data_IF_318017897887
#
_entry.id   IF_318017897887
#
_cell.length_a   1.000
_cell.length_b   1.000
_cell.length_c   1.000
_cell.angle_alpha   90.00
_cell.angle_beta   90.00
_cell.angle_gamma   90.00
#
_symmetry.space_group_name_H-M   'P 1'
#
loop_
_entity.id
_entity.type
_entity.pdbx_description
1 polymer ?
#
# COMPACT_ATOMS: atom_id res chain seq x y z
N UNK A 1 1.94 -19.82 8.15
CA UNK A 1 0.73 -19.26 9.56
C UNK A 1 -0.23 -19.48 9.27
N UNK A 2 -0.65 -20.92 9.38
CA UNK A 2 -1.90 -22.03 9.70
C UNK A 2 -2.32 -21.47 10.83
N UNK A 3 -1.93 -21.03 12.02
CA UNK A 3 -2.69 -20.66 13.34
C UNK A 3 -3.04 -19.42 13.58
N UNK A 4 -2.45 -18.72 12.64
CA UNK A 4 -3.19 -16.98 12.62
C UNK A 4 -3.59 -16.54 11.50
N UNK A 5 -5.17 -15.64 11.64
CA UNK A 5 -5.44 -15.27 10.51
C UNK A 5 -4.61 -14.29 10.31
N UNK A 6 -3.94 -13.48 10.82
CA UNK A 6 -3.53 -11.95 10.86
C UNK A 6 -2.52 -11.82 11.43
N UNK A 7 -1.33 -11.01 11.07
CA UNK A 7 -0.41 -10.71 11.82
C UNK A 7 -0.31 -8.84 11.90
N UNK A 8 0.58 -8.07 12.70
CA UNK A 8 1.19 -7.11 12.28
C UNK A 8 2.18 -6.77 11.98
N UNK A 9 2.75 -6.08 11.26
CA UNK A 9 4.35 -6.02 10.68
C UNK A 9 4.97 -4.74 10.52
N UNK A 10 4.13 -4.19 10.64
CA UNK A 10 4.94 -2.42 11.05
C UNK A 10 4.34 -1.58 12.54
N UNK A 11 5.50 -1.68 13.14
CA UNK A 11 6.09 -0.68 14.18
C UNK A 11 7.20 0.67 13.58
N UNK A 12 7.09 0.55 12.41
CA UNK A 12 7.33 2.24 12.07
C UNK A 12 6.25 2.92 12.47
N UNK A 13 6.89 4.14 12.93
CA UNK A 13 6.43 5.57 12.96
C UNK A 13 5.95 6.48 12.17
N UNK A 14 6.67 6.36 11.08
CA UNK A 14 7.23 7.34 9.92
C UNK A 14 6.52 6.01 8.68
N UNK A 15 5.70 7.38 7.98
CA UNK A 15 4.37 6.67 6.65
C UNK A 15 5.51 5.98 5.77
N UNK A 16 6.62 6.97 5.79
CA UNK A 16 7.30 6.43 4.42
C UNK A 16 7.98 5.22 4.44
N UNK A 17 8.28 4.73 5.22
CA UNK A 17 9.00 2.94 5.73
C UNK A 17 7.93 2.16 5.24
N UNK A 18 6.82 2.35 6.04
CA UNK A 18 5.26 1.48 5.99
C UNK A 18 5.24 0.79 4.49
N UNK A 19 4.87 1.29 3.87
CA UNK A 19 5.07 0.88 2.25
C UNK A 19 6.24 -0.44 1.88
N UNK A 20 7.53 0.47 2.19
CA UNK A 20 8.42 -0.57 1.85
C UNK A 20 8.54 -2.20 2.95
N UNK A 21 8.05 -1.81 3.92
CA UNK A 21 8.03 -3.16 4.85
C UNK A 21 6.72 -3.80 4.34
N UNK A 22 5.56 -3.44 4.06
CA UNK A 22 4.43 -4.33 3.97
C UNK A 22 4.84 -4.34 2.34
N UNK A 23 5.23 -4.00 1.77
CA UNK A 23 5.60 -4.96 -0.25
C UNK A 23 6.97 -6.21 0.19
N UNK A 24 7.77 -5.60 1.55
CA UNK A 24 8.59 -7.14 1.88
C UNK A 24 8.15 -8.06 2.21
N UNK A 25 6.72 -7.68 3.22
CA UNK A 25 6.16 -8.90 3.76
C UNK A 25 5.50 -10.29 3.23
N UNK A 26 5.08 -9.30 1.96
CA UNK A 26 4.25 -9.98 0.85
C UNK A 26 5.24 -11.18 0.54
N UNK A 27 6.31 -11.19 0.49
CA UNK A 27 7.16 -12.27 0.28
C UNK A 27 6.90 -13.29 1.07
N UNK A 28 6.39 -13.33 1.90
CA UNK A 28 6.80 -14.48 3.27
C UNK A 28 5.27 -14.90 3.67
N UNK A 29 4.39 -13.61 3.35
CA UNK A 29 3.01 -13.79 4.13
C UNK A 29 1.97 -13.16 3.07
N UNK A 30 0.74 -13.66 3.21
CA UNK A 30 -0.15 -13.41 1.91
C UNK A 30 -0.34 -11.97 2.99
N UNK A 31 -1.01 -11.00 1.63
CA UNK A 31 -1.94 -9.18 1.66
C UNK A 31 -3.18 -9.58 2.42
N UNK A 32 -3.50 -10.55 2.33
CA UNK A 32 -4.71 -10.93 3.46
C UNK A 32 -4.76 -11.25 4.72
N UNK A 33 -3.21 -11.79 4.80
CA UNK A 33 -2.90 -11.80 6.76
C UNK A 33 -2.07 -10.51 6.99
N UNK A 34 -1.69 -9.63 6.39
CA UNK A 34 -0.70 -8.69 6.93
C UNK A 34 -1.69 -7.73 7.33
N UNK A 35 -1.56 -7.20 8.23
CA UNK A 35 -2.28 -5.72 8.86
C UNK A 35 -1.11 -4.93 8.63
N UNK A 36 -2.02 -3.93 7.58
CA UNK A 36 -0.81 -3.02 7.33
C UNK A 36 -1.56 -1.87 7.58
N UNK A 37 -0.63 -0.88 8.67
CA UNK A 37 -1.27 0.34 9.66
C UNK A 37 -0.95 1.94 8.72
N UNK A 38 -2.31 2.58 8.60
CA UNK A 38 -2.59 3.65 7.43
C UNK A 38 -2.78 5.03 9.37
N UNK A 39 -1.58 5.03 9.54
CA UNK A 39 -1.97 6.48 10.65
C UNK A 39 -2.17 7.67 10.20
N UNK A 40 -3.11 8.15 10.58
CA UNK A 40 -3.49 9.12 10.22
C UNK A 40 -3.55 10.26 11.53
N UNK A 41 -2.72 11.30 11.58
CA UNK A 41 -2.87 12.68 12.56
C UNK A 41 -3.22 13.51 12.35
N UNK A 42 -3.98 14.30 13.17
CA UNK A 42 -4.74 15.78 12.70
C UNK A 42 -3.96 16.83 12.09
N UNK A 43 -2.87 16.72 12.26
CA UNK A 43 -1.51 17.57 11.74
C UNK A 43 -1.10 17.40 10.15
N UNK A 44 -1.75 16.34 9.77
CA UNK A 44 -1.33 16.06 8.40
C UNK A 44 -1.70 16.38 7.48
N UNK A 45 -0.89 16.75 6.34
CA UNK A 45 -1.33 17.33 5.08
C UNK A 45 -2.31 16.59 4.26
N UNK A 46 -3.13 16.53 3.09
CA UNK A 46 -3.73 15.61 2.64
C UNK A 46 -2.93 14.80 1.73
N UNK A 47 -1.79 14.90 1.31
CA UNK A 47 -0.91 14.37 0.40
C UNK A 47 -0.28 13.00 1.48
N UNK A 48 0.11 13.35 2.32
CA UNK A 48 0.14 12.04 3.88
C UNK A 48 -0.38 11.82 4.25
N UNK A 49 -2.04 11.96 4.29
CA UNK A 49 -2.83 11.29 4.14
C UNK A 49 -3.66 10.31 4.03
N UNK A 50 -3.16 10.58 2.32
CA UNK A 50 -3.28 9.71 0.92
C UNK A 50 -2.11 8.76 0.92
N UNK A 51 -0.79 9.51 1.18
CA UNK A 51 0.33 8.16 0.93
C UNK A 51 0.32 6.99 2.20
N UNK A 52 -0.66 7.71 3.13
CA UNK A 52 -0.44 6.35 4.40
C UNK A 52 -1.76 5.67 4.09
N UNK A 53 -2.96 6.21 3.35
CA UNK A 53 -4.23 4.83 3.39
C UNK A 53 -3.21 4.00 1.80
N UNK A 54 -2.83 4.78 0.97
CA UNK A 54 -2.08 4.29 0.03
C UNK A 54 -1.31 2.64 0.19
N UNK A 55 -0.45 2.99 1.19
CA UNK A 55 0.08 2.17 1.80
C UNK A 55 -0.26 0.97 2.53
N UNK A 56 -1.75 1.03 3.09
CA UNK A 56 -2.75 -0.01 4.06
C UNK A 56 -3.05 -1.21 2.86
N UNK A 57 -3.23 0.00 1.56
CA UNK A 57 -3.92 -0.73 0.48
C UNK A 57 -2.74 -2.23 0.15
N UNK A 58 -1.75 -2.20 0.42
CA UNK A 58 -0.58 -3.33 0.16
C UNK A 58 -1.45 -4.59 1.09
N UNK A 59 -2.21 -4.64 1.95
CA UNK A 59 -2.23 -5.20 3.03
C UNK A 59 -3.50 -5.00 3.34
N UNK A 60 -4.18 -5.99 4.67
CA UNK A 60 -5.18 -5.52 5.49
C UNK A 60 -5.19 -4.19 5.49
N UNK A 61 -6.03 -3.47 5.35
CA UNK A 61 -6.15 -1.69 6.09
C UNK A 61 -6.69 -2.13 7.62
N UNK A 62 -5.77 -1.32 8.38
CA UNK A 62 -6.18 -0.54 9.59
C UNK A 62 -6.06 0.66 9.86
N UNK A 63 -7.11 1.01 9.67
CA UNK A 63 -6.56 2.87 10.12
C UNK A 63 -6.43 2.86 11.60
N UNK A 64 -5.58 3.75 11.73
CA UNK A 64 -5.40 4.31 13.10
C UNK A 64 -4.94 5.74 13.66
N UNK A 65 -4.54 6.34 14.65
CA UNK A 65 -4.28 7.44 14.94
C UNK A 65 -5.15 8.51 15.63
N UNK A 66 -5.19 9.57 15.19
CA UNK A 66 -5.72 10.24 15.61
C UNK A 66 -7.43 10.80 14.98
N UNK A 67 -8.30 9.83 14.42
CA UNK A 67 -8.75 9.91 13.54
C UNK A 67 -10.05 10.91 14.36
N UNK A 68 -10.15 11.14 15.61
CA UNK A 68 -11.83 11.87 16.03
C UNK A 68 -10.95 13.58 15.67
N UNK A 69 -9.68 14.17 16.02
CA UNK A 69 -9.04 14.98 15.43
C UNK A 69 -9.01 15.64 14.00
N UNK A 70 -9.06 14.83 13.04
CA UNK A 70 -8.85 14.86 11.85
C UNK A 70 -9.73 16.29 11.21
N UNK A 71 -8.95 16.64 10.38
CA UNK A 71 -9.66 18.37 9.28
C UNK A 71 -10.25 17.37 8.45
N UNK A 72 -11.40 17.84 8.33
CA UNK A 72 -12.63 17.61 7.17
C UNK A 72 -12.71 16.83 6.07
N UNK A 73 -11.45 17.52 5.32
CA UNK A 73 -10.87 17.20 4.08
C UNK A 73 -10.68 15.90 4.35
N UNK A 74 -8.97 15.91 5.28
CA UNK A 74 -8.51 14.68 5.12
C UNK A 74 -9.22 13.31 5.96
N UNK A 75 -10.56 13.49 6.67
CA UNK A 75 -12.12 12.58 7.13
C UNK A 75 -12.39 12.16 5.86
N UNK A 76 -12.59 12.74 4.81
CA UNK A 76 -13.50 12.72 4.00
C UNK A 76 -12.37 11.93 2.58
N UNK A 77 -11.46 11.87 2.66
CA UNK A 77 -10.43 11.38 1.93
C UNK A 77 -9.90 9.96 2.33
N UNK A 78 -10.39 9.30 4.16
CA UNK A 78 -9.85 8.31 4.71
C UNK A 78 -11.77 7.56 4.42
N UNK A 79 -12.65 8.32 4.32
CA UNK A 79 -14.00 7.50 3.85
C UNK A 79 -14.25 7.02 2.67
N UNK A 80 -13.59 7.71 1.70
CA UNK A 80 -13.32 7.27 0.26
C UNK A 80 -12.20 6.70 -0.16
N UNK A 81 -11.29 6.51 0.29
CA UNK A 81 -10.27 5.33 0.55
C UNK A 81 -10.52 4.01 1.07
N UNK A 82 -11.76 4.07 2.31
CA UNK A 82 -12.40 2.86 2.71
C UNK A 82 -13.13 2.48 2.02
N UNK A 83 -14.06 3.21 1.11
CA UNK A 83 -15.03 3.04 0.06
C UNK A 83 -14.27 1.95 -0.80
N UNK A 84 -13.01 2.69 -1.20
CA UNK A 84 -12.06 2.26 -2.43
C UNK A 84 -11.44 1.16 -2.02
N UNK A 85 -11.20 0.69 -0.83
CA UNK A 85 -10.73 -0.59 -0.54
C UNK A 85 -11.49 -1.40 -0.27
N UNK A 86 -12.88 -0.92 0.15
CA UNK A 86 -14.34 -1.97 0.25
C UNK A 86 -14.15 -2.34 -1.69
N UNK A 87 -14.09 -1.76 -2.52
CA UNK A 87 -13.96 -1.99 -3.84
C UNK A 87 -13.37 -3.26 -4.67
N UNK A 88 -11.58 -2.81 -4.01
CA UNK A 88 -10.34 -3.86 -4.30
C UNK A 88 -9.92 -5.03 -3.29
N UNK A 89 -10.57 -5.24 -2.42
CA UNK A 89 -10.34 -6.09 -1.64
C UNK A 89 -10.32 -7.16 -1.48
N UNK A 90 -11.14 -7.61 -2.55
CA UNK A 90 -11.10 -9.10 -3.41
C UNK A 90 -9.95 -9.53 -4.04
N UNK A 91 -9.60 -8.27 -4.60
CA UNK A 91 -7.84 -9.00 -5.54
C UNK A 91 -6.66 -8.62 -4.35
N UNK A 92 -6.69 -7.98 -3.02
CA UNK A 92 -5.65 -8.37 -1.94
C UNK A 92 -6.33 -9.85 -1.72
N UNK A 93 -7.25 -10.37 -1.10
CA UNK A 93 -7.71 -11.46 -0.91
C UNK A 93 -7.44 -12.34 -1.52
N UNK A 94 -7.58 -12.27 -2.66
CA UNK A 94 -7.63 -13.57 -3.94
C UNK A 94 -6.38 -13.63 -4.73
N UNK A 95 -6.03 -12.59 -5.40
CA UNK A 95 -4.86 -11.97 -6.57
C UNK A 95 -3.23 -12.57 -5.68
N UNK A 96 -2.68 -12.15 -6.45
CA UNK A 96 -1.25 -12.92 -6.29
C UNK A 96 -0.45 -11.39 -6.59
N UNK A 97 0.68 -11.52 -6.05
CA UNK A 97 1.77 -10.04 -6.23
C UNK A 97 2.76 -11.00 -7.41
N UNK A 98 2.38 -10.03 -8.74
CA UNK A 98 3.42 -10.79 -9.36
C UNK A 98 4.43 -9.57 -10.35
N UNK A 99 4.64 -8.49 -9.18
CA UNK A 99 5.41 -7.61 -9.56
C UNK A 99 5.96 -6.65 -8.21
N UNK A 100 6.83 -7.23 -8.01
CA UNK A 100 7.79 -5.83 -6.36
C UNK A 100 9.03 -5.08 -7.15
N UNK A 101 8.61 -4.30 -7.05
CA UNK A 101 9.88 -3.74 -7.92
C UNK A 101 10.02 -2.26 -7.16
N UNK A 102 11.34 -2.30 -6.05
CA UNK A 102 11.76 -1.22 -5.23
C UNK A 102 13.30 -0.94 -5.42
N UNK A 103 13.87 0.19 -6.34
CA UNK A 103 15.15 0.70 -5.57
C UNK A 103 15.81 1.49 -4.40
N UNK A 104 14.63 0.97 -3.57
CA UNK A 104 15.01 1.60 -2.47
C UNK A 104 16.48 1.00 -1.50
N UNK A 105 17.23 1.70 -1.03
CA UNK A 105 18.53 0.98 -0.43
C UNK A 105 18.20 1.02 1.53
N UNK A 106 17.77 2.15 1.96
CA UNK A 106 17.44 2.34 3.10
C UNK A 106 16.31 2.43 3.66
N UNK A 107 15.32 2.01 4.21
CA UNK A 107 13.99 1.96 4.49
C UNK A 107 13.84 3.33 5.72
N UNK A 108 14.62 3.88 6.52
CA UNK A 108 14.42 4.37 7.33
C UNK A 108 14.70 6.13 6.65
N UNK A 109 15.46 5.98 5.69
CA UNK A 109 15.43 7.54 4.54
C UNK A 109 15.39 6.99 3.47
N UNK A 110 13.96 6.13 2.94
CA UNK A 110 14.13 6.21 1.48
C UNK A 110 13.88 7.46 0.44
N UNK A 111 15.22 6.58 -0.39
CA UNK A 111 14.87 7.65 -1.65
C UNK A 111 14.73 6.95 -2.81
N UNK A 112 13.94 7.11 -4.25
CA UNK A 112 13.85 6.41 -4.85
C UNK A 112 12.18 6.14 -5.18
N UNK A 113 11.97 4.82 -5.65
CA UNK A 113 10.61 4.41 -5.93
C UNK A 113 10.22 2.51 -5.71
N UNK A 114 8.66 2.77 -5.36
CA UNK A 114 8.50 1.38 -4.98
C UNK A 114 7.15 1.10 -5.72
N UNK A 115 7.50 0.06 -6.60
CA UNK A 115 5.87 -0.59 -7.41
C UNK A 115 5.43 -1.64 -7.16
N UNK A 116 4.21 -2.09 -6.84
CA UNK A 116 3.84 -3.02 -6.17
C UNK A 116 2.31 -3.58 -7.58
N UNK A 117 2.35 -4.81 -8.14
CA UNK A 117 1.49 -5.06 -8.92
C UNK A 117 0.75 -6.44 -8.00
N UNK A 118 -0.53 -6.12 -7.91
CA UNK A 118 -1.32 -7.23 -7.73
C UNK A 118 -2.29 -7.68 -8.19
N UNK A 119 -2.78 -9.01 -8.75
CA UNK A 119 -3.49 -9.22 -9.97
C UNK A 119 -4.40 -10.85 -9.21
N UNK A 120 -5.75 -10.54 -9.89
CA UNK A 120 -6.66 -11.67 -10.25
C UNK A 120 -6.58 -12.30 -11.78
N UNK A 121 -6.97 -13.46 -12.48
CA UNK A 121 -7.17 -13.23 -13.60
C UNK A 121 -8.03 -12.29 -14.67
N UNK A 122 -8.84 -11.41 -13.94
CA UNK A 122 -9.04 -10.46 -14.59
C UNK A 122 -8.83 -9.07 -14.15
N UNK A 123 -8.52 -8.65 -12.92
CA UNK A 123 -8.48 -7.29 -11.94
C UNK A 123 -7.02 -7.23 -11.77
N UNK A 124 -6.49 -6.07 -11.75
CA UNK A 124 -5.31 -5.47 -11.25
C UNK A 124 -5.33 -4.44 -10.55
N UNK A 125 -4.78 -3.99 -9.35
CA UNK A 125 -4.27 -3.05 -8.99
C UNK A 125 -2.60 -2.64 -9.02
N UNK A 126 -2.40 -1.64 -8.93
CA UNK A 126 -0.86 -1.12 -9.29
C UNK A 126 -1.08 -0.07 -7.97
N UNK A 127 0.36 -0.68 -7.21
CA UNK A 127 0.74 0.68 -5.94
C UNK A 127 1.85 0.77 -6.16
N UNK A 128 2.02 2.26 -6.36
CA UNK A 128 3.30 3.10 -6.44
C UNK A 128 3.45 4.14 -5.06
N UNK A 129 4.34 4.21 -4.52
CA UNK A 129 5.21 4.86 -3.83
C UNK A 129 6.20 5.59 -4.11
N UNK A 130 6.36 6.68 -4.67
CA UNK A 130 7.73 7.63 -4.73
C UNK A 130 7.95 8.48 -3.29
N UNK A 131 9.65 8.34 -3.39
CA UNK A 131 10.37 8.43 -1.83
C UNK A 131 10.84 9.93 -2.51
N UNK A 132 11.88 10.32 -1.56
CA UNK A 132 12.88 11.49 -1.91
C UNK A 132 13.59 10.87 -2.58
N UNK A 133 13.64 12.20 -3.88
CA UNK A 133 14.80 12.17 -5.00
C UNK A 133 14.51 10.65 -6.02
N UNK A 134 12.58 10.40 -5.96
CA UNK A 134 12.61 9.45 -6.12
C UNK A 134 12.24 9.88 -7.70
N UNK A 135 13.12 8.96 -8.82
CA UNK A 135 12.25 9.42 -10.64
C UNK A 135 11.41 8.94 -10.77
N UNK A 136 11.11 9.12 -12.07
CA UNK A 136 9.31 8.91 -12.09
C UNK A 136 10.06 7.06 -12.63
N UNK A 137 9.10 6.33 -11.81
CA UNK A 137 9.01 4.95 -11.78
C UNK A 137 8.15 4.57 -13.22
N UNK A 138 8.50 3.19 -13.90
CA UNK A 138 8.25 2.92 -15.06
C UNK A 138 6.68 1.99 -15.06
N UNK A 139 5.78 2.71 -14.69
CA UNK A 139 4.71 2.58 -14.41
C UNK A 139 3.85 1.68 -15.60
N UNK A 140 4.12 2.84 -17.09
CA UNK A 140 3.48 2.36 -18.39
C UNK A 140 4.18 0.44 -18.92
N UNK A 141 5.59 0.51 -18.43
CA UNK A 141 5.84 -0.57 -18.71
C UNK A 141 5.44 -1.82 -18.61
N UNK A 142 5.06 -1.71 -16.36
CA UNK A 142 4.05 -2.68 -16.48
C UNK A 142 2.58 -2.86 -16.55
N UNK A 143 2.26 -1.59 -16.96
CA UNK A 143 0.32 -1.92 -17.43
C UNK A 143 1.03 -2.60 -18.60
N UNK A 144 1.63 -2.50 -19.29
CA UNK A 144 2.07 -2.78 -21.05
C UNK A 144 2.31 -4.73 -20.77
N UNK A 145 2.73 -5.03 -20.06
CA UNK A 145 3.34 -6.19 -19.80
C UNK A 145 2.14 -6.82 -19.41
N UNK A 146 1.65 -6.70 -18.21
CA UNK A 146 -0.33 -6.97 -17.91
C UNK A 146 -1.35 -6.99 -18.86
N UNK A 147 -1.22 -6.38 -20.03
CA UNK A 147 -2.10 -6.44 -21.20
C UNK A 147 -1.76 -7.50 -22.02
N UNK A 148 -0.43 -7.66 -22.06
CA UNK A 148 0.33 -8.95 -22.90
C UNK A 148 -0.37 -10.34 -22.58
N UNK A 149 -0.21 -10.27 -21.38
CA UNK A 149 -0.49 -11.69 -20.71
C UNK A 149 -1.53 -12.14 -20.65
N UNK A 150 -2.66 -11.08 -21.04
CA UNK A 150 -4.27 -11.45 -20.79
C UNK A 150 -4.55 -11.71 -23.05
N UNK A 151 -3.56 -11.66 -23.71
CA UNK A 151 -4.17 -11.65 -24.52
C UNK A 151 -3.31 -13.07 -25.43
#
# INVERSE_FOLDING_TARGET
MELCSQASFSDAHECTSIPIIAANVQRMIKPSQSQIWAVLRAKDDVHRTYYSLISGFLGRLCISGEIFDLPEENWQIALDSIKFYDEIKHIIKNGFTSVIECNVEDYNDPEGYQIVLRQTENEAILIVHTFKNGANPPIEKHLENWKVQKE
#
